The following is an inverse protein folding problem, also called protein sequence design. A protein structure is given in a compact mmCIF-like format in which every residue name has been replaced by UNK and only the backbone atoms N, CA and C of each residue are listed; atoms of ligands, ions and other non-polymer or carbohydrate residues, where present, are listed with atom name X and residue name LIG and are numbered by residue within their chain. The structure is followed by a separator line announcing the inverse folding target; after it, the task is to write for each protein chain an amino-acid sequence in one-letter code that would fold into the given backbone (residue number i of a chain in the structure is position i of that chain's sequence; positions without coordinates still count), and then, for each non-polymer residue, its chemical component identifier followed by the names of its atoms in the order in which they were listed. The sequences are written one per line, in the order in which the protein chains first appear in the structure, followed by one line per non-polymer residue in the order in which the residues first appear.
data_IF_160742012816
#
_entry.id   IF_160742012816
#
_cell.length_a   1.000
_cell.length_b   1.000
_cell.length_c   1.000
_cell.angle_alpha   90.00
_cell.angle_beta   90.00
_cell.angle_gamma   90.00
#
_symmetry.space_group_name_H-M   'P 1'
#
loop_
_entity.id
_entity.type
_entity.pdbx_description
1 polymer ?
#
# COMPACT_ATOMS: atom_id res chain seq x y z
N UNK A 1 16.51 -4.35 -7.99
CA UNK A 1 15.33 -3.72 -8.84
C UNK A 1 15.45 -2.48 -7.55
N UNK A 2 15.06 -2.33 -6.10
CA UNK A 2 15.21 -1.58 -5.90
C UNK A 2 16.43 -0.75 -5.47
N UNK A 3 17.90 -0.97 -5.94
CA UNK A 3 19.11 -0.25 -6.24
C UNK A 3 18.82 0.53 -6.95
N UNK A 4 18.19 0.24 -8.24
CA UNK A 4 18.56 0.56 -9.34
C UNK A 4 17.42 1.59 -9.49
N UNK A 5 16.53 1.68 -8.49
CA UNK A 5 14.92 2.30 -8.51
C UNK A 5 15.56 3.78 -7.74
N UNK A 6 16.21 3.77 -6.46
CA UNK A 6 17.33 4.53 -5.64
C UNK A 6 17.79 5.20 -6.59
N UNK A 7 18.54 4.43 -7.55
CA UNK A 7 19.87 5.42 -8.26
C UNK A 7 19.34 6.27 -9.15
N UNK A 8 18.10 5.91 -9.46
CA UNK A 8 17.44 6.63 -10.91
C UNK A 8 16.55 7.64 -10.07
N UNK A 9 16.89 8.33 -8.69
CA UNK A 9 16.30 9.34 -8.58
C UNK A 9 14.81 9.22 -7.32
N UNK A 10 14.38 7.84 -6.85
CA UNK A 10 13.07 8.17 -7.10
C UNK A 10 12.93 8.35 -5.06
N UNK A 11 12.35 9.20 -4.70
CA UNK A 11 12.55 9.56 -3.25
C UNK A 11 11.76 8.85 -2.55
N UNK A 12 10.47 7.65 -2.61
CA UNK A 12 9.96 6.44 -1.94
C UNK A 12 9.69 5.21 -2.99
N UNK A 13 10.09 4.18 -2.25
CA UNK A 13 9.53 3.18 -3.25
C UNK A 13 8.67 2.30 -2.08
N UNK A 14 7.88 2.19 -2.50
CA UNK A 14 6.53 1.02 -2.67
C UNK A 14 6.66 -0.53 -3.10
N UNK A 15 6.98 -1.67 -1.95
CA UNK A 15 7.42 -3.03 -2.27
C UNK A 15 6.76 -3.90 -1.54
N UNK A 16 6.08 -5.54 -2.00
CA UNK A 16 5.94 -6.03 -1.51
C UNK A 16 7.14 -7.09 -1.07
N UNK A 17 7.45 -7.62 0.27
CA UNK A 17 9.00 -8.16 0.66
C UNK A 17 8.76 -9.76 0.14
N UNK A 18 6.79 -9.64 0.00
CA UNK A 18 6.74 -11.77 -0.18
C UNK A 18 5.61 -11.66 -1.24
N UNK A 19 5.48 -12.59 -2.31
CA UNK A 19 4.41 -12.84 -2.82
C UNK A 19 3.21 -12.73 -1.96
N UNK A 20 2.32 -11.91 -2.47
CA UNK A 20 0.77 -11.31 -1.89
C UNK A 20 -0.08 -11.74 -2.94
N UNK A 21 -1.37 -11.35 -2.28
CA UNK A 21 -2.68 -12.22 -3.13
C UNK A 21 -3.17 -10.74 -3.84
N UNK A 22 -3.38 -10.81 -5.51
CA UNK A 22 -3.74 -9.80 -5.69
C UNK A 22 -5.41 -9.01 -5.72
N UNK A 23 -5.82 -9.80 -5.14
CA UNK A 23 -7.17 -9.04 -4.80
C UNK A 23 -6.72 -8.23 -3.62
N UNK A 24 -5.71 -8.96 -2.48
CA UNK A 24 -5.64 -7.72 -1.15
C UNK A 24 -5.12 -7.06 -1.29
N UNK A 25 -3.74 -7.18 -2.54
CA UNK A 25 -3.62 -5.11 -3.28
C UNK A 25 -3.98 -4.44 -3.46
N UNK A 26 -4.70 -5.09 -4.76
CA UNK A 26 -5.53 -4.05 -5.30
C UNK A 26 -6.83 -3.14 -4.36
N UNK A 27 -6.88 -3.59 -3.34
CA UNK A 27 -7.72 -3.08 -2.21
C UNK A 27 -6.55 -2.18 -1.33
N UNK A 28 -5.89 -2.68 -1.22
CA UNK A 28 -4.72 -1.57 -0.20
C UNK A 28 -4.20 -0.59 -1.22
N UNK A 29 -3.67 -1.11 -2.75
CA UNK A 29 -3.72 0.30 -3.76
C UNK A 29 -4.86 1.01 -3.82
N UNK A 30 -5.69 0.63 -3.67
CA UNK A 30 -6.76 1.61 -4.11
C UNK A 30 -7.53 2.65 -2.80
N UNK A 31 -7.38 2.05 -1.22
CA UNK A 31 -7.45 2.40 0.04
C UNK A 31 -6.07 3.49 0.45
N UNK A 32 -4.97 3.22 -0.35
CA UNK A 32 -3.76 4.11 0.02
C UNK A 32 -3.78 5.28 -1.10
N UNK A 33 -4.59 5.35 -2.73
CA UNK A 33 -3.99 6.09 -3.07
C UNK A 33 -5.47 6.83 -2.73
N UNK A 34 -6.62 6.93 -2.25
CA UNK A 34 -7.89 7.44 -2.04
C UNK A 34 -7.36 8.51 -0.24
N UNK A 35 -6.41 7.84 0.18
CA UNK A 35 -5.97 7.99 1.75
C UNK A 35 -5.08 9.55 1.23
N UNK A 36 -4.13 8.79 0.34
CA UNK A 36 -3.17 10.01 -0.10
C UNK A 36 -3.25 11.67 -1.21
N UNK A 37 -4.31 10.67 -1.97
CA UNK A 37 -5.11 11.75 -2.76
C UNK A 37 -6.03 12.74 -2.13
N UNK A 38 -6.42 12.53 -1.12
CA UNK A 38 -7.25 13.59 0.27
C UNK A 38 -5.95 14.22 0.85
N UNK A 39 -5.08 14.52 0.68
CA UNK A 39 -4.24 15.17 1.12
C UNK A 39 -3.33 14.98 2.23
N UNK A 40 -3.11 13.56 2.80
CA UNK A 40 -2.25 13.00 3.42
C UNK A 40 -0.82 13.36 3.17
N UNK A 41 -0.09 13.00 4.21
CA UNK A 41 1.10 12.31 4.20
C UNK A 41 1.27 11.05 3.74
N UNK A 42 2.01 10.64 2.93
CA UNK A 42 2.29 9.24 2.34
C UNK A 42 2.34 8.18 2.50
N UNK A 43 3.40 8.84 4.27
CA UNK A 43 3.41 7.30 5.05
C UNK A 43 2.00 7.10 6.10
N UNK A 44 1.46 8.44 6.36
CA UNK A 44 -0.15 7.99 7.21
C UNK A 44 -0.86 7.19 6.37
N UNK A 45 -1.31 7.61 4.75
CA UNK A 45 -2.19 6.86 3.87
C UNK A 45 -2.07 5.61 3.80
N UNK A 46 -0.24 5.29 3.72
CA UNK A 46 -0.16 4.02 3.72
C UNK A 46 -0.45 3.23 4.98
N UNK A 47 -0.63 3.37 6.25
CA UNK A 47 -0.54 3.46 7.27
C UNK A 47 -2.37 2.99 7.71
N UNK A 48 -3.07 4.23 7.00
CA UNK A 48 -4.77 3.58 6.81
C UNK A 48 -5.09 2.81 6.47
N UNK A 49 -4.36 2.53 4.82
CA UNK A 49 -4.94 1.44 3.99
C UNK A 49 -4.31 0.61 4.36
N UNK A 50 -3.11 -0.17 5.11
CA UNK A 50 -2.69 -1.22 5.82
C UNK A 50 -3.80 -1.73 6.86
N UNK A 51 -4.54 -0.71 7.82
CA UNK A 51 -5.50 -0.56 8.62
C UNK A 51 -6.69 -1.37 8.09
N UNK A 52 -6.96 -0.72 6.81
CA UNK A 52 -8.27 -0.96 6.42
C UNK A 52 -8.14 -2.33 5.79
N UNK A 53 -7.13 -2.69 4.75
CA UNK A 53 -7.32 -4.23 4.71
C UNK A 53 -7.11 -4.95 5.30
N UNK A 54 -6.88 -5.03 6.34
CA UNK A 54 -6.03 -6.28 7.25
C UNK A 54 -7.80 -6.51 7.93
N UNK A 55 -8.48 -5.22 8.49
CA UNK A 55 -10.05 -5.58 8.95
C UNK A 55 -11.04 -6.07 7.60
N UNK A 56 -10.46 -5.56 6.29
CA UNK A 56 -11.49 -6.54 5.09
C UNK A 56 -10.63 -7.87 5.31
N UNK A 57 -9.85 -8.01 5.21
CA UNK A 57 -9.18 -9.66 5.19
C UNK A 57 -10.17 -10.37 6.27
N UNK A 58 -10.06 -10.63 7.81
CA UNK A 58 -10.66 -10.53 8.78
C UNK A 58 -12.54 -10.57 8.44
N UNK A 59 -12.78 -9.85 7.69
CA UNK A 59 -14.33 -10.07 7.34
C UNK A 59 -14.91 -10.94 6.66
N UNK A 60 -14.34 -11.53 5.50
CA UNK A 60 -14.11 -11.83 4.17
C UNK A 60 -14.15 -13.38 4.70
N UNK A 61 -13.48 -13.75 5.63
CA UNK A 61 -13.06 -14.90 6.59
C UNK A 61 -14.40 -15.59 7.09
N UNK A 62 -15.38 -15.23 7.51
CA UNK A 62 -17.02 -15.10 8.33
C UNK A 62 -18.08 -15.98 6.99
#
# INVERSE_FOLDING_TARGET
MQLALKVAGAKTILMSLWKVNDVGTQELMTAFYEAWLSGGDKLDAFRIAQRQTIIYGQVVKK
#
